data_IF_665297680423
#
_entry.id   IF_665297680423
#
_cell.length_a   1.000
_cell.length_b   1.000
_cell.length_c   1.000
_cell.angle_alpha   90.00
_cell.angle_beta   90.00
_cell.angle_gamma   90.00
#
_symmetry.space_group_name_H-M   'P 1'
#
loop_
_entity.id
_entity.type
_entity.pdbx_description
1 polymer ?
#
# COMPACT_ATOMS: atom_id res chain seq x y z
N UNK A 1 -30.37 -22.00 -33.40
CA UNK A 1 -28.74 -21.30 -33.33
C UNK A 1 -28.95 -20.41 -31.73
N UNK A 2 -28.09 -20.68 -30.85
CA UNK A 2 -28.45 -19.96 -29.61
C UNK A 2 -27.31 -18.73 -29.53
N UNK A 3 -28.01 -17.82 -29.09
CA UNK A 3 -27.49 -16.33 -28.83
C UNK A 3 -26.61 -16.26 -27.27
N UNK A 4 -25.88 -16.36 -27.33
CA UNK A 4 -24.82 -16.34 -26.32
C UNK A 4 -25.32 -15.20 -24.66
N UNK A 5 -25.85 -15.35 -24.09
CA UNK A 5 -26.25 -14.55 -22.95
C UNK A 5 -24.83 -14.13 -22.54
N UNK A 6 -24.11 -12.90 -22.31
CA UNK A 6 -23.14 -12.35 -22.05
C UNK A 6 -23.17 -12.14 -20.56
N UNK A 7 -22.87 -13.15 -19.61
CA UNK A 7 -22.66 -13.53 -17.96
C UNK A 7 -22.03 -11.88 -17.85
N UNK A 8 -22.27 -10.78 -17.91
CA UNK A 8 -21.88 -9.85 -17.33
C UNK A 8 -21.88 -9.46 -15.77
N UNK A 9 -21.40 -10.20 -15.04
CA UNK A 9 -21.29 -10.11 -13.32
C UNK A 9 -20.56 -8.49 -13.36
N UNK A 10 -21.34 -7.95 -12.29
CA UNK A 10 -21.47 -6.42 -12.22
C UNK A 10 -21.15 -7.06 -10.48
N UNK A 11 -19.50 -7.40 -10.11
CA UNK A 11 -19.49 -7.75 -8.90
C UNK A 11 -19.81 -6.24 -7.96
N UNK A 12 -20.25 -6.54 -6.77
CA UNK A 12 -20.34 -5.49 -5.85
C UNK A 12 -19.12 -5.05 -5.08
N UNK A 13 -19.44 -3.43 -5.68
CA UNK A 13 -18.80 -2.71 -5.23
C UNK A 13 -18.92 -2.72 -4.05
N UNK A 14 -17.87 -3.59 -2.77
CA UNK A 14 -17.44 -3.39 -1.69
C UNK A 14 -16.38 -1.97 -1.32
N UNK A 15 -17.30 -0.68 -1.33
CA UNK A 15 -16.05 0.24 -0.63
C UNK A 15 -14.82 0.42 0.34
N UNK A 16 -13.59 0.20 0.16
CA UNK A 16 -12.79 0.08 1.21
C UNK A 16 -12.13 0.81 1.38
N UNK A 17 -11.14 1.07 2.79
CA UNK A 17 -10.28 1.45 3.65
C UNK A 17 -9.38 1.65 3.15
N UNK A 18 -8.83 0.39 1.68
CA UNK A 18 -7.63 -0.67 1.93
C UNK A 18 -6.61 0.26 0.47
N UNK A 19 -5.41 0.41 0.82
CA UNK A 19 -4.63 0.89 -0.52
C UNK A 19 -3.86 -0.44 -0.72
N UNK A 20 -3.94 -0.65 -2.22
CA UNK A 20 -3.38 -1.97 -2.82
C UNK A 20 -2.20 -0.79 -3.84
N UNK A 21 -0.73 -1.25 -3.60
CA UNK A 21 0.53 -0.98 -4.62
C UNK A 21 0.57 -2.46 -5.46
N UNK A 22 0.80 -2.11 -6.46
CA UNK A 22 1.52 -3.24 -7.26
C UNK A 22 3.32 -2.86 -7.34
N UNK A 23 3.85 -3.39 -6.91
CA UNK A 23 5.29 -2.90 -6.97
C UNK A 23 5.98 -4.51 -7.89
N UNK A 24 6.81 -3.86 -8.80
CA UNK A 24 7.58 -4.04 -9.87
C UNK A 24 8.78 -4.79 -9.39
N UNK A 25 9.06 -5.39 -8.46
CA UNK A 25 10.39 -6.44 -7.75
C UNK A 25 9.61 -7.52 -6.79
N UNK A 26 9.82 -8.77 -7.34
CA UNK A 26 9.79 -9.87 -6.63
C UNK A 26 11.07 -9.25 -5.12
N UNK A 27 10.21 -9.06 -4.06
CA UNK A 27 11.39 -8.84 -2.47
C UNK A 27 10.94 -9.55 -1.49
N UNK A 28 12.06 -10.58 -1.35
CA UNK A 28 12.03 -11.23 -0.48
C UNK A 28 12.69 -10.90 1.75
N UNK A 29 11.47 -11.49 2.32
CA UNK A 29 11.12 -10.93 3.30
C UNK A 29 12.41 -10.40 4.17
N UNK A 30 12.34 -9.90 5.03
CA UNK A 30 13.86 -9.35 6.21
C UNK A 30 13.18 -9.55 7.71
N UNK A 31 13.85 -10.37 8.43
CA UNK A 31 14.03 -10.15 9.56
C UNK A 31 13.35 -10.60 10.78
N UNK A 32 13.58 -11.62 12.07
CA UNK A 32 12.63 -11.48 13.25
C UNK A 32 12.38 -10.25 13.85
N UNK A 33 11.16 -10.12 14.55
CA UNK A 33 10.77 -9.06 15.73
C UNK A 33 9.52 -10.04 16.32
N UNK A 34 9.21 -10.35 17.56
CA UNK A 34 8.02 -10.77 18.35
C UNK A 34 6.47 -9.96 17.85
N UNK A 35 5.69 -10.59 17.52
CA UNK A 35 4.21 -9.68 17.09
C UNK A 35 3.87 -8.45 17.96
N UNK A 36 3.94 -7.47 17.48
CA UNK A 36 3.49 -6.07 18.64
C UNK A 36 1.65 -5.74 18.14
N UNK A 37 1.05 -6.39 19.56
CA UNK A 37 -0.21 -6.18 19.82
C UNK A 37 -0.82 -4.69 19.80
N UNK A 38 -1.32 -4.25 18.73
CA UNK A 38 -1.96 -3.02 18.44
C UNK A 38 -0.92 -1.61 18.47
N UNK A 39 -0.40 -1.31 17.18
CA UNK A 39 0.70 0.01 16.93
C UNK A 39 -0.43 0.78 17.01
N UNK A 40 -0.19 2.10 17.68
CA UNK A 40 -1.12 3.44 17.98
C UNK A 40 -1.10 3.66 16.39
N UNK A 41 -0.26 3.93 15.52
CA UNK A 41 0.31 3.78 13.97
C UNK A 41 -0.91 3.36 13.17
N UNK A 42 -1.95 2.17 13.47
CA UNK A 42 -2.67 1.71 12.82
C UNK A 42 -3.78 2.62 13.10
N UNK A 43 -4.41 2.54 12.02
CA UNK A 43 -6.12 3.14 11.84
C UNK A 43 -7.19 2.47 12.68
N UNK A 44 -7.01 1.06 12.47
CA UNK A 44 -7.56 -0.39 12.63
C UNK A 44 -7.06 -1.09 13.42
N UNK A 45 -7.22 -1.55 14.54
CA UNK A 45 -6.63 -2.57 15.27
C UNK A 45 -6.80 -3.83 14.28
N UNK A 46 -6.01 -3.58 13.41
CA UNK A 46 -6.12 -5.32 12.52
C UNK A 46 -4.66 -5.57 12.61
N UNK A 47 -3.93 -6.69 13.55
CA UNK A 47 -2.74 -7.22 13.59
C UNK A 47 -1.91 -7.25 12.00
N UNK A 48 -0.71 -7.48 12.21
CA UNK A 48 -0.04 -7.12 11.03
C UNK A 48 1.26 -8.74 11.20
N UNK A 49 0.98 -9.48 10.70
CA UNK A 49 1.81 -10.84 10.42
C UNK A 49 3.21 -10.41 10.32
N UNK A 50 4.06 -10.14 11.46
CA UNK A 50 5.87 -9.84 11.05
C UNK A 50 5.83 -10.10 10.10
N UNK A 51 5.88 -11.35 10.03
CA UNK A 51 7.00 -11.97 8.76
C UNK A 51 6.17 -11.59 7.30
N UNK A 52 5.60 -10.79 6.86
CA UNK A 52 5.05 -10.01 6.05
C UNK A 52 4.97 -8.41 6.00
N UNK A 53 5.37 -8.34 7.57
CA UNK A 53 5.16 -6.48 7.74
C UNK A 53 5.83 -5.97 6.36
N UNK A 54 5.74 -4.78 5.79
CA UNK A 54 7.20 -3.70 5.25
C UNK A 54 7.81 -3.04 6.23
N UNK A 55 8.96 -3.12 6.67
CA UNK A 55 10.23 -2.89 7.45
C UNK A 55 10.93 -1.34 6.74
N UNK A 56 10.20 -0.45 6.97
CA UNK A 56 10.73 1.06 6.61
C UNK A 56 12.51 1.00 7.08
N UNK A 57 12.87 1.80 6.11
CA UNK A 57 14.64 2.25 6.61
C UNK A 57 14.94 3.24 7.59
N UNK A 58 14.95 3.76 8.51
CA UNK A 58 15.37 4.50 9.52
C UNK A 58 16.73 5.09 8.79
N UNK A 59 16.44 6.54 8.17
CA UNK A 59 17.39 6.97 7.86
C UNK A 59 17.45 8.81 8.17
N UNK A 60 16.51 9.10 8.76
CA UNK A 60 17.03 10.18 9.93
C UNK A 60 16.16 10.23 10.91
N UNK A 61 16.54 10.98 11.58
CA UNK A 61 15.96 11.47 12.87
C UNK A 61 14.44 11.40 12.99
N UNK A 62 13.74 10.98 13.77
CA UNK A 62 12.10 11.02 13.55
C UNK A 62 11.66 10.24 12.86
N UNK A 63 12.59 9.19 11.40
CA UNK A 63 11.60 8.01 11.04
C UNK A 63 11.95 6.89 11.62
N UNK A 64 10.44 6.14 10.95
CA UNK A 64 9.85 4.90 11.92
C UNK A 64 10.33 3.62 10.73
N UNK A 65 10.21 2.40 11.55
CA UNK A 65 10.30 1.49 11.06
C UNK A 65 8.96 0.49 10.37
N UNK A 66 8.43 1.21 11.09
CA UNK A 66 6.69 0.69 10.79
C UNK A 66 6.18 1.54 9.72
N UNK A 67 5.35 0.74 9.30
CA UNK A 67 4.06 1.47 8.68
C UNK A 67 2.81 0.33 8.51
N UNK A 68 1.05 0.32 8.52
CA UNK A 68 0.68 -0.71 8.53
C UNK A 68 0.03 -1.51 7.12
N UNK A 69 0.89 -2.50 6.28
CA UNK A 69 1.67 -2.59 5.47
C UNK A 69 1.80 -3.97 5.25
N UNK A 70 1.04 -4.34 4.74
CA UNK A 70 1.82 -5.90 4.17
C UNK A 70 1.84 -6.65 2.78
N UNK A 71 3.12 -7.41 2.70
CA UNK A 71 3.43 -7.79 1.62
C UNK A 71 2.33 -9.11 1.37
N UNK A 72 1.86 -9.15 0.19
CA UNK A 72 1.15 -10.25 -0.80
C UNK A 72 1.34 -10.30 -2.28
N UNK A 73 1.75 -11.52 -2.67
CA UNK A 73 1.36 -11.88 -3.71
C UNK A 73 0.21 -11.94 -4.56
N UNK A 74 0.08 -12.13 -5.73
CA UNK A 74 -1.26 -12.58 -6.18
C UNK A 74 -1.22 -13.29 -7.59
N UNK A 75 -1.15 -14.63 -7.79
CA UNK A 75 -0.61 -15.25 -8.96
C UNK A 75 0.74 -15.08 -9.66
N UNK A 76 1.02 -14.01 -10.56
CA UNK A 76 2.48 -13.74 -10.77
C UNK A 76 3.19 -12.11 -10.45
N UNK A 77 1.95 -11.32 -9.76
CA UNK A 77 2.35 -9.96 -9.37
C UNK A 77 2.44 -10.20 -7.82
N UNK A 78 3.40 -8.81 -7.68
CA UNK A 78 3.64 -8.63 -6.06
C UNK A 78 2.72 -7.33 -5.52
N UNK A 79 2.00 -7.33 -4.47
CA UNK A 79 1.33 -6.54 -3.69
C UNK A 79 1.73 -6.07 -2.09
N UNK A 80 1.60 -4.57 -1.96
CA UNK A 80 1.69 -4.19 -0.73
C UNK A 80 0.28 -3.74 -0.62
N UNK A 81 -0.39 -4.47 0.83
CA UNK A 81 -1.84 -3.82 1.13
C UNK A 81 -1.43 -3.24 2.36
N UNK A 82 -2.17 -1.97 2.35
CA UNK A 82 -2.47 -1.30 3.42
C UNK A 82 -3.44 -0.78 3.74
N UNK A 83 -3.46 0.01 5.52
CA UNK A 83 -4.62 0.65 5.86
C UNK A 83 -4.74 2.28 4.81
N UNK A 84 -5.73 2.54 4.85
CA UNK A 84 -5.20 4.26 4.33
C UNK A 84 -4.24 5.08 5.40
N UNK A 85 -3.49 5.85 4.25
CA UNK A 85 -3.04 6.88 5.43
C UNK A 85 -3.20 7.84 6.61
N UNK A 86 -2.63 7.68 7.62
CA UNK A 86 -3.17 9.43 8.99
C UNK A 86 -2.41 10.00 8.09
N UNK A 87 -2.76 10.80 8.98
CA UNK A 87 -2.45 12.33 9.10
C UNK A 87 -0.53 12.42 9.98
N UNK A 88 -1.14 11.31 10.54
CA UNK A 88 0.71 10.77 11.61
C UNK A 88 1.14 10.31 10.72
N UNK A 89 0.95 9.41 9.63
CA UNK A 89 1.96 8.13 9.10
C UNK A 89 1.74 8.30 7.39
N UNK A 90 1.11 9.14 7.11
CA UNK A 90 1.46 9.51 5.31
C UNK A 90 2.77 9.44 4.88
N UNK A 91 3.63 9.87 5.71
CA UNK A 91 5.17 10.57 5.36
C UNK A 91 5.24 8.87 4.61
N UNK A 92 5.11 8.29 6.20
CA UNK A 92 6.13 6.37 5.85
C UNK A 92 5.78 5.75 4.88
N UNK A 93 4.25 6.34 4.60
CA UNK A 93 3.64 5.61 2.71
C UNK A 93 4.28 6.07 1.95
N UNK A 94 4.76 7.20 1.64
CA UNK A 94 5.67 7.69 0.10
C UNK A 94 7.36 7.34 0.30
N UNK A 95 7.60 6.84 1.34
CA UNK A 95 9.07 6.38 1.86
C UNK A 95 8.70 4.93 1.34
N UNK A 96 7.71 4.30 1.88
CA UNK A 96 7.27 3.12 1.55
C UNK A 96 7.54 2.47 -0.25
N UNK A 97 6.40 3.64 -1.05
CA UNK A 97 5.94 3.65 -2.37
C UNK A 97 7.45 3.95 -3.10
N UNK A 98 8.66 5.24 -2.74
CA UNK A 98 9.37 4.99 -2.93
C UNK A 98 10.17 3.88 -3.04
N UNK A 99 10.91 3.68 -2.07
CA UNK A 99 11.55 2.59 -1.44
C UNK A 99 11.18 1.07 -2.21
N UNK A 100 9.91 0.76 -1.91
CA UNK A 100 9.61 -0.35 -2.63
C UNK A 100 9.32 -0.14 -4.36
N UNK A 101 9.73 0.84 -5.54
CA UNK A 101 9.33 1.24 -6.25
C UNK A 101 7.80 1.09 -6.72
N UNK A 102 7.11 1.05 -6.38
CA UNK A 102 5.52 1.27 -6.29
C UNK A 102 5.09 1.82 -7.91
N UNK A 103 4.92 1.19 -8.87
CA UNK A 103 4.19 1.67 -9.78
C UNK A 103 2.57 2.37 -10.19
N UNK A 104 2.00 1.18 -9.32
CA UNK A 104 0.40 1.55 -8.99
C UNK A 104 -0.02 1.28 -7.97
N UNK A 105 -0.49 2.63 -7.92
CA UNK A 105 -1.01 2.67 -6.47
C UNK A 105 -2.87 2.75 -6.74
N UNK A 106 -3.42 1.72 -5.97
CA UNK A 106 -4.97 2.16 -5.87
C UNK A 106 -5.44 2.32 -4.37
N UNK A 107 -6.35 3.29 -4.83
CA UNK A 107 -7.25 3.89 -3.43
C UNK A 107 -8.60 2.99 -3.90
N UNK A 108 -8.92 2.26 -2.40
CA UNK A 108 -10.13 1.56 -3.03
C UNK A 108 -11.21 3.00 -1.71
N UNK A 109 -10.78 3.96 -1.36
CA UNK A 109 -11.66 4.61 -0.63
C UNK A 109 -12.46 6.11 -1.38
N UNK A 110 -13.64 5.84 -0.91
CA UNK A 110 -14.80 6.62 -1.76
C UNK A 110 -14.15 8.15 -1.94
N UNK A 111 -13.86 8.89 -0.60
CA UNK A 111 -13.74 9.69 -0.52
C UNK A 111 -12.06 10.44 0.19
N UNK A 112 -11.64 11.01 -0.24
CA UNK A 112 -10.39 11.94 -0.07
C UNK A 112 -11.36 13.43 0.74
N UNK A 113 -11.56 13.46 2.10
CA UNK A 113 -11.92 14.13 2.31
C UNK A 113 -11.02 15.30 3.48
N UNK A 114 -10.87 16.43 3.04
CA UNK A 114 -10.40 17.66 3.78
C UNK A 114 -11.17 17.61 4.84
N UNK A 115 -12.17 17.73 5.17
CA UNK A 115 -12.98 17.70 5.84
C UNK A 115 -13.38 16.79 7.56
N UNK A 116 -12.89 15.48 6.70
CA UNK A 116 -13.25 14.26 8.00
C UNK A 116 -11.69 13.70 7.60
N UNK A 117 -10.60 13.72 8.36
CA UNK A 117 -9.07 13.15 7.99
C UNK A 117 -9.79 11.70 9.20
N UNK A 118 -11.03 11.39 9.42
CA UNK A 118 -11.31 10.15 10.11
C UNK A 118 -11.43 9.08 9.09
N UNK A 119 -11.60 9.61 7.51
CA UNK A 119 -11.86 9.01 6.40
C UNK A 119 -11.37 8.79 5.16
N UNK A 120 -10.12 10.11 4.95
CA UNK A 120 -8.71 9.45 4.20
C UNK A 120 -7.84 10.70 4.60
N UNK A 121 -6.91 10.88 4.81
CA UNK A 121 -5.98 11.96 4.94
C UNK A 121 -5.81 12.11 3.52
N UNK A 122 -5.46 13.74 2.72
CA UNK A 122 -5.57 13.70 1.65
C UNK A 122 -3.70 13.41 1.04
N UNK A 123 -3.36 12.72 1.32
CA UNK A 123 -1.93 12.11 1.15
C UNK A 123 -1.15 12.57 0.16
N UNK A 124 -2.33 12.39 -1.03
CA UNK A 124 -1.53 12.95 -2.84
C UNK A 124 -2.07 14.33 -2.86
N UNK A 125 -1.37 15.01 -4.18
CA UNK A 125 -2.11 15.96 -5.07
C UNK A 125 -3.23 15.58 -5.66
N UNK A 126 -4.55 16.33 -5.85
CA UNK A 126 -5.32 16.00 -6.26
C UNK A 126 -6.02 16.91 -7.26
N UNK A 127 -5.37 18.07 -7.74
CA UNK A 127 -5.38 19.03 -8.73
C UNK A 127 -4.43 18.26 -9.99
N UNK A 128 -4.48 18.64 -10.99
CA UNK A 128 -3.10 18.93 -11.67
C UNK A 128 -2.74 19.62 -12.24
N UNK A 129 -1.52 19.93 -11.67
CA UNK A 129 -0.40 20.96 -11.58
C UNK A 129 0.03 20.68 -10.31
N UNK A 130 -0.61 20.58 -9.29
CA UNK A 130 -0.39 20.45 -7.85
C UNK A 130 0.11 20.08 -7.25
N UNK A 131 1.19 20.32 -6.50
CA UNK A 131 2.54 19.64 -5.93
C UNK A 131 2.20 19.80 -4.03
N UNK A 132 2.53 18.39 -3.60
CA UNK A 132 2.87 18.13 -2.07
C UNK A 132 3.92 17.92 -1.89
N UNK A 133 4.82 19.00 -0.55
CA UNK A 133 5.71 18.63 -0.31
C UNK A 133 6.02 18.13 1.08
N UNK A 134 6.85 16.65 1.05
CA UNK A 134 6.79 15.77 2.39
C UNK A 134 8.39 16.14 3.04
N UNK A 135 8.23 16.13 4.39
CA UNK A 135 9.20 16.28 5.10
C UNK A 135 10.07 17.09 4.75
N UNK A 136 9.83 18.50 4.51
CA UNK A 136 10.67 19.72 3.86
C UNK A 136 11.15 19.11 2.75
N UNK A 137 10.63 18.90 1.66
CA UNK A 137 10.99 18.68 0.71
C UNK A 137 12.03 17.57 0.30
N UNK A 138 12.18 16.54 1.24
CA UNK A 138 12.79 15.04 1.38
C UNK A 138 11.47 14.37 0.00
N UNK A 139 10.53 14.52 -0.09
CA UNK A 139 9.72 13.93 -1.04
C UNK A 139 9.05 14.75 -1.42
N UNK A 140 9.14 15.33 -3.22
CA UNK A 140 7.75 15.84 -3.80
C UNK A 140 7.03 15.45 -4.54
N UNK A 141 5.35 15.17 -4.31
CA UNK A 141 4.75 14.67 -5.10
C UNK A 141 4.02 15.54 -6.18
N UNK A 142 3.95 15.73 -7.14
CA UNK A 142 3.15 16.40 -8.22
C UNK A 142 2.25 15.67 -9.06
N UNK A 143 0.86 16.04 -9.34
CA UNK A 143 -0.09 15.76 -10.39
C UNK A 143 0.37 15.95 -11.44
N UNK A 144 0.71 15.07 -12.14
CA UNK A 144 0.68 15.64 -13.75
C UNK A 144 -0.53 15.47 -14.54
N UNK A 145 -1.14 14.73 -14.30
CA UNK A 145 -2.22 14.54 -14.72
C UNK A 145 -4.00 13.78 -14.30
N UNK A 146 -5.15 14.24 -14.64
CA UNK A 146 -5.79 13.54 -13.69
C UNK A 146 -6.90 13.68 -15.13
N UNK A 147 -7.25 12.19 -14.95
CA UNK A 147 -8.34 11.59 -15.90
C UNK A 147 -9.55 11.14 -15.05
N UNK A 148 -10.83 11.76 -15.39
CA UNK A 148 -12.04 11.16 -14.39
C UNK A 148 -13.05 10.51 -15.43
N UNK A 149 -13.26 8.75 -14.38
CA UNK A 149 -13.64 7.86 -15.62
C UNK A 149 -14.83 7.84 -14.90
N UNK A 150 -15.65 7.29 -15.53
CA UNK A 150 -17.21 6.34 -14.32
C UNK A 150 -16.50 5.40 -13.65
N UNK A 151 -17.22 6.06 -12.27
CA UNK A 151 -16.45 5.58 -11.41
C UNK A 151 -15.53 5.21 -10.13
N UNK A 152 -14.05 5.87 -10.80
CA UNK A 152 -13.11 6.23 -10.52
C UNK A 152 -12.70 7.29 -11.04
N UNK A 153 -10.64 7.41 -10.55
CA UNK A 153 -9.90 8.59 -11.18
C UNK A 153 -8.92 7.92 -11.77
N UNK A 154 -8.29 8.39 -12.55
CA UNK A 154 -6.12 8.17 -12.84
C UNK A 154 -5.84 9.34 -12.69
N UNK A 155 -4.89 9.29 -11.77
CA UNK A 155 -3.78 10.01 -11.05
C UNK A 155 -2.60 9.46 -11.82
N UNK A 156 -1.68 10.52 -12.82
CA UNK A 156 -0.60 10.40 -13.03
C UNK A 156 0.33 11.20 -12.27
N UNK A 157 0.80 10.30 -11.46
CA UNK A 157 1.57 11.38 -10.23
C UNK A 157 3.28 10.58 -10.66
N UNK A 158 3.85 12.03 -10.33
CA UNK A 158 5.39 12.35 -10.00
C UNK A 158 6.03 12.22 -8.98
N UNK A 159 6.86 11.33 -8.52
CA UNK A 159 7.54 11.55 -7.07
C UNK A 159 9.12 11.58 -7.33
N UNK A 160 9.53 12.64 -6.90
CA UNK A 160 11.05 13.04 -6.63
C UNK A 160 11.40 13.18 -5.21
N UNK A 161 12.42 12.47 -5.32
CA UNK A 161 13.55 12.66 -4.04
C UNK A 161 14.41 13.94 -4.20
N UNK A 162 14.71 15.11 -2.80
CA UNK A 162 15.84 15.70 -2.71
C UNK A 162 16.80 15.14 -2.04
N UNK A 163 16.86 13.73 -1.33
CA UNK A 163 17.05 13.72 -0.48
C UNK A 163 18.46 12.23 -0.79
N UNK A 164 19.88 12.41 -0.89
CA UNK A 164 20.49 11.40 -1.65
C UNK A 164 20.83 9.96 -0.95
N UNK A 165 20.30 9.92 0.24
CA UNK A 165 20.26 9.48 1.20
C UNK A 165 19.53 8.17 1.20
N UNK A 166 17.71 8.34 0.60
CA UNK A 166 17.40 7.18 0.61
C UNK A 166 17.71 6.62 -0.94
N UNK A 167 18.29 7.29 -2.11
CA UNK A 167 18.54 6.97 -3.40
C UNK A 167 19.51 5.47 -2.97
N UNK A 168 20.16 5.38 -2.34
CA UNK A 168 21.47 4.69 -1.93
C UNK A 168 21.11 3.45 -1.52
N UNK A 169 19.82 3.40 -0.96
CA UNK A 169 19.09 2.10 0.03
C UNK A 169 18.22 1.38 -0.74
N UNK A 170 17.85 2.09 -2.10
CA UNK A 170 17.73 1.36 -3.27
C UNK A 170 17.88 0.75 -3.70
N UNK A 171 19.30 0.82 -3.90
CA UNK A 171 20.45 0.14 -5.00
C UNK A 171 21.25 -0.88 -3.83
N UNK A 172 21.00 -1.18 -2.86
CA UNK A 172 22.07 -2.24 -2.03
C UNK A 172 21.36 -3.22 -1.93
N UNK A 173 19.85 -3.40 -1.82
CA UNK A 173 19.04 -4.40 -1.27
C UNK A 173 18.65 -5.37 -3.04
N UNK A 174 19.00 -4.92 -3.97
CA UNK A 174 19.06 -5.39 -5.93
C UNK A 174 19.57 -6.92 -5.78
N UNK A 175 21.22 -6.95 -5.12
CA UNK A 175 22.00 -8.26 -5.16
C UNK A 175 22.01 -9.04 -4.43
N UNK A 176 21.43 -9.39 -3.73
CA UNK A 176 20.98 -10.43 -2.68
C UNK A 176 19.75 -11.20 -3.45
N UNK A 177 19.87 -12.52 -4.03
CA UNK A 177 18.75 -13.55 -3.93
C UNK A 177 18.68 -14.07 -5.30
N UNK A 178 19.50 -14.77 -5.94
CA UNK A 178 18.65 -16.41 -6.97
C UNK A 178 18.78 -17.42 -6.13
N UNK A 179 17.94 -18.27 -5.53
CA UNK A 179 18.10 -19.94 -4.96
C UNK A 179 16.53 -20.31 -5.72
N UNK A 180 16.80 -21.41 -6.55
CA UNK A 180 15.60 -22.21 -6.90
C UNK A 180 14.54 -22.92 -6.04
N UNK A 181 13.34 -22.81 -6.53
CA UNK A 181 11.60 -23.03 -6.21
C UNK A 181 11.68 -24.65 -5.24
N UNK A 182 11.26 -24.88 -4.14
CA UNK A 182 11.02 -26.23 -3.22
C UNK A 182 9.57 -26.01 -3.64
N UNK A 183 9.37 -27.74 -3.12
CA UNK A 183 8.21 -28.00 -3.23
C UNK A 183 7.51 -27.37 -1.25
N UNK A 184 7.83 -26.92 -0.42
CA UNK A 184 7.62 -26.51 0.76
C UNK A 184 7.40 -25.04 0.72
N UNK A 185 8.03 -24.22 -0.38
CA UNK A 185 7.27 -22.40 -1.16
C UNK A 185 6.28 -22.67 -1.82
N UNK A 186 5.74 -23.87 -2.28
CA UNK A 186 4.35 -23.54 -2.83
C UNK A 186 2.88 -23.97 -1.84
N UNK A 187 3.44 -24.61 -0.65
CA UNK A 187 2.59 -24.00 0.35
C UNK A 187 2.65 -23.45 1.19
N UNK A 188 3.55 -22.83 1.41
CA UNK A 188 3.77 -21.48 1.98
C UNK A 188 3.07 -20.39 1.69
N UNK A 189 3.13 -20.73 -0.28
CA UNK A 189 2.61 -19.98 -1.26
C UNK A 189 1.18 -19.82 -1.04
N UNK A 190 0.18 -21.15 -1.29
CA UNK A 190 -0.64 -21.17 -0.75
C UNK A 190 -1.30 -20.38 -0.19
N UNK A 191 -0.53 -20.73 1.09
CA UNK A 191 -1.28 -20.00 2.39
C UNK A 191 -1.02 -18.57 2.76
N UNK A 192 -0.32 -17.73 2.06
CA UNK A 192 -0.14 -16.59 1.71
C UNK A 192 -0.83 -15.54 1.22
N UNK A 193 -1.97 -16.58 0.21
CA UNK A 193 -2.70 -15.98 -1.09
C UNK A 193 -4.06 -15.87 0.01
N UNK A 194 -4.21 -16.60 0.73
CA UNK A 194 -5.18 -17.15 1.93
C UNK A 194 -5.07 -15.74 3.13
N UNK A 195 -3.69 -15.61 3.51
CA UNK A 195 -3.69 -14.69 4.25
C UNK A 195 -3.85 -12.86 3.78
N UNK A 196 -3.38 -13.24 2.75
CA UNK A 196 -3.91 -11.52 1.74
C UNK A 196 -5.07 -11.57 1.94
N UNK A 197 -5.93 -12.46 1.56
CA UNK A 197 -7.49 -11.96 0.92
C UNK A 197 -7.83 -11.84 2.62
N UNK A 198 -7.48 -12.30 3.61
CA UNK A 198 -8.04 -12.70 4.98
C UNK A 198 -7.79 -10.67 5.28
N UNK A 199 -6.42 -10.35 5.51
CA UNK A 199 -6.36 -9.08 6.20
C UNK A 199 -7.18 -7.81 5.15
N UNK A 200 -7.41 -8.42 3.90
CA UNK A 200 -8.00 -7.25 3.55
C UNK A 200 -10.08 -7.26 3.62
N UNK A 201 -10.09 -8.37 4.19
CA UNK A 201 -11.29 -8.57 4.39
C UNK A 201 -11.50 -8.31 6.11
N UNK A 202 -10.38 -8.25 7.05
CA UNK A 202 -10.48 -7.63 7.93
C UNK A 202 -10.44 -5.95 8.15
N UNK A 203 -9.51 -5.44 7.76
CA UNK A 203 -9.83 -3.96 7.55
C UNK A 203 -10.86 -3.35 7.09
N UNK A 204 -11.35 -4.16 5.86
CA UNK A 204 -12.66 -4.25 5.34
C UNK A 204 -13.85 -3.78 6.29
N UNK A 205 -13.53 -5.02 7.23
CA UNK A 205 -14.75 -5.17 7.95
C UNK A 205 -14.36 -4.46 9.54
N UNK A 206 -13.72 -3.59 9.64
CA UNK A 206 -13.08 -2.83 10.53
C UNK A 206 -13.53 -1.56 10.20
N UNK A 207 -13.52 -1.04 9.34
CA UNK A 207 -13.72 0.30 8.76
C UNK A 207 -15.18 0.26 8.75
N UNK A 208 -16.21 -0.97 8.57
CA UNK A 208 -17.97 -1.07 7.97
C UNK A 208 -18.29 -0.98 9.70
N UNK A 209 -17.56 -1.32 10.56
CA UNK A 209 -17.86 -1.14 11.58
C UNK A 209 -17.79 0.44 12.86
N UNK A 210 -16.60 0.50 12.33
CA UNK A 210 -16.42 1.86 12.87
C UNK A 210 -17.50 3.24 11.62
N UNK A 211 -18.02 2.84 11.03
CA UNK A 211 -19.42 3.84 10.27
C UNK A 211 -20.40 3.58 10.87
N UNK A 212 -20.44 2.61 11.88
CA UNK A 212 -21.83 2.35 12.59
C UNK A 212 -21.93 3.19 14.26
N UNK A 213 -20.38 3.57 14.52
CA UNK A 213 -20.75 4.35 15.92
C UNK A 213 -20.93 5.85 15.82
#
# INVERSE_FOLDING_TARGET
MASEKGNKRYGSFFYSYTTTMAAHKKKGVVGRKRPSRGNAKNRFPVPIHEKKRVVLTVAKEGDSDYFPATYACCERDDYIITEAPTKENYRDYWRMVWRDGCKICVSLSEKLSASDGSLCYPYWPSKEGEKMEIEGNRFVIECKKRNDMKGYVIYDLRIASTDPSVDAVASKQIDSKQKPADQQEEDEDKKWRLDARTRMRDIQTAYQESLKK
#
